data_IF_993960760123
#
_entry.id   IF_993960760123
#
_cell.length_a   1.000
_cell.length_b   1.000
_cell.length_c   1.000
_cell.angle_alpha   90.00
_cell.angle_beta   90.00
_cell.angle_gamma   90.00
#
_symmetry.space_group_name_H-M   'P 1'
#
loop_
_entity.id
_entity.type
_entity.pdbx_description
1 polymer ?
#
# COMPACT_ATOMS: atom_id res chain seq x y z
N UNK A 1 3.33 -17.88 -17.31
CA UNK A 1 2.52 -18.00 -15.59
C UNK A 1 3.49 -16.72 -15.80
N UNK A 2 3.78 -15.50 -15.25
CA UNK A 2 2.19 -14.58 -15.16
C UNK A 2 2.34 -13.44 -16.14
N UNK A 3 1.80 -13.16 -16.56
CA UNK A 3 1.79 -11.62 -17.66
C UNK A 3 2.16 -10.45 -17.06
N UNK A 4 2.54 -10.03 -17.11
CA UNK A 4 3.56 -8.54 -17.20
C UNK A 4 2.11 -7.39 -17.19
N UNK A 5 1.38 -7.44 -16.68
CA UNK A 5 0.01 -6.53 -17.09
C UNK A 5 0.56 -4.93 -15.74
N UNK A 6 1.02 -3.97 -17.01
CA UNK A 6 1.03 -2.77 -16.14
C UNK A 6 0.02 -1.99 -15.01
N UNK A 7 -1.23 -2.51 -14.85
CA UNK A 7 -1.74 -2.02 -14.34
C UNK A 7 -1.95 -2.98 -13.04
N UNK A 8 -1.30 -3.91 -12.37
CA UNK A 8 -1.31 -5.00 -11.36
C UNK A 8 0.05 -3.78 -10.62
N UNK A 9 -0.02 -3.13 -9.43
CA UNK A 9 1.14 -2.33 -8.57
C UNK A 9 1.76 -3.47 -8.40
N UNK A 10 3.01 -3.58 -8.68
CA UNK A 10 4.29 -4.34 -8.11
C UNK A 10 4.16 -5.74 -7.92
N UNK A 11 5.32 -6.33 -7.93
CA UNK A 11 5.10 -7.92 -8.17
C UNK A 11 4.26 -8.73 -7.02
N UNK A 12 4.13 -7.28 -6.02
CA UNK A 12 3.32 -8.39 -4.99
C UNK A 12 1.51 -7.73 -4.91
N UNK A 13 1.39 -7.35 -6.06
CA UNK A 13 0.26 -7.00 -6.03
C UNK A 13 -0.85 -6.20 -4.68
N UNK A 14 0.26 -5.04 -3.76
CA UNK A 14 -0.75 -4.62 -3.02
C UNK A 14 -0.28 -3.10 -3.28
N UNK A 15 -0.87 -2.37 -2.35
CA UNK A 15 -0.69 -0.80 -2.42
C UNK A 15 -0.98 -0.28 -1.47
N UNK A 16 0.27 0.63 -0.76
CA UNK A 16 -0.37 1.27 1.24
C UNK A 16 -1.05 2.62 0.29
N UNK A 17 -2.74 3.20 1.06
CA UNK A 17 -3.34 3.73 1.35
C UNK A 17 -2.27 5.51 1.44
N UNK A 18 -1.82 6.50 0.76
CA UNK A 18 -1.91 7.57 0.88
C UNK A 18 -2.31 8.11 2.43
N UNK A 19 -3.50 8.26 2.28
CA UNK A 19 -4.24 9.31 3.50
C UNK A 19 -4.85 8.29 4.64
N UNK A 20 -4.53 6.83 4.40
CA UNK A 20 -5.17 6.30 5.71
C UNK A 20 -4.09 5.17 5.63
N UNK A 21 -3.64 5.37 6.36
CA UNK A 21 -2.26 4.07 6.84
C UNK A 21 -3.04 3.06 7.46
N UNK A 22 -3.68 2.94 7.92
CA UNK A 22 -4.60 1.63 8.03
C UNK A 22 -5.23 0.88 7.02
N UNK A 23 -5.32 1.39 5.74
CA UNK A 23 -5.90 0.43 4.46
C UNK A 23 -4.57 0.61 3.70
N UNK A 24 -5.45 -0.72 2.85
CA UNK A 24 -4.51 -0.79 1.31
C UNK A 24 -4.91 -1.26 0.76
N UNK A 25 -4.78 -1.42 -0.48
CA UNK A 25 -5.55 -2.29 -1.79
C UNK A 25 -4.70 -2.72 -2.21
N UNK A 26 -5.30 -4.45 -2.06
CA UNK A 26 -5.26 -5.78 -3.03
C UNK A 26 -5.45 -5.44 -4.42
N UNK A 27 -4.40 -5.75 -5.20
CA UNK A 27 -5.05 -6.23 -6.85
C UNK A 27 -6.07 -7.74 -6.24
N UNK A 28 -7.20 -7.92 -6.53
CA UNK A 28 -7.81 -9.05 -6.73
C UNK A 28 -8.35 -9.80 -8.47
N UNK A 29 -7.72 -10.30 -9.07
CA UNK A 29 -8.48 -10.49 -10.54
C UNK A 29 -8.43 -9.00 -11.48
N UNK A 30 -7.21 -8.36 -11.32
CA UNK A 30 -7.13 -7.10 -12.04
C UNK A 30 -7.66 -6.26 -11.20
N UNK A 31 -8.42 -5.80 -10.28
CA UNK A 31 -8.86 -4.87 -9.72
C UNK A 31 -8.72 -4.75 -8.19
N UNK A 32 -8.32 -3.23 -7.75
CA UNK A 32 -7.96 -2.83 -6.71
C UNK A 32 -9.15 -3.07 -5.56
N UNK A 33 -8.96 -3.58 -5.01
CA UNK A 33 -9.95 -3.85 -3.50
C UNK A 33 -9.62 -3.31 -2.55
N UNK A 34 -9.90 -1.98 -2.22
CA UNK A 34 -9.72 -1.45 -0.66
C UNK A 34 -9.64 -2.33 0.65
N UNK A 35 -9.06 -3.09 1.17
CA UNK A 35 -8.73 -3.63 2.56
C UNK A 35 -8.56 -2.60 3.92
N UNK A 36 -8.57 -2.65 4.87
CA UNK A 36 -8.05 -2.50 6.14
C UNK A 36 -7.65 -3.07 6.63
N UNK A 37 -6.54 -3.29 7.75
CA UNK A 37 -5.92 -4.20 8.30
C UNK A 37 -6.80 -4.33 9.80
N UNK A 38 -7.27 -5.95 10.35
CA UNK A 38 -7.71 -5.77 11.50
C UNK A 38 -6.82 -5.36 12.45
N UNK A 39 -7.60 -4.78 14.05
CA UNK A 39 -7.38 -4.05 15.18
C UNK A 39 -6.53 -2.63 14.59
N UNK A 40 -5.57 -1.56 15.52
CA UNK A 40 -4.73 -0.78 15.32
C UNK A 40 -3.59 -0.89 14.70
N UNK A 41 -3.68 -1.55 13.59
CA UNK A 41 -2.20 -2.43 12.54
C UNK A 41 -2.55 -1.24 11.60
N UNK A 42 -1.04 -0.82 11.23
CA UNK A 42 -0.61 -0.29 9.91
C UNK A 42 -0.18 -1.15 8.81
N UNK A 43 -0.68 -0.76 7.30
CA UNK A 43 -0.10 -1.44 6.17
C UNK A 43 1.70 -1.25 6.05
N UNK A 44 2.53 -2.28 6.36
CA UNK A 44 3.35 -2.48 5.80
C UNK A 44 3.99 -2.63 4.65
N UNK A 45 4.04 -1.81 3.59
CA UNK A 45 4.62 -1.94 2.24
C UNK A 45 5.88 -2.56 1.87
N UNK A 46 6.42 -2.63 2.74
CA UNK A 46 8.30 -3.20 2.73
C UNK A 46 7.90 -4.94 2.97
N UNK A 47 6.96 -5.43 4.00
CA UNK A 47 6.67 -6.86 3.76
C UNK A 47 5.06 -7.29 3.72
N UNK A 48 4.68 -6.47 3.14
CA UNK A 48 3.46 -6.40 2.61
C UNK A 48 1.92 -7.08 3.63
N UNK A 49 2.53 -6.65 4.65
CA UNK A 49 1.59 -7.25 5.83
C UNK A 49 1.05 -5.99 6.80
N UNK A 50 -0.02 -6.45 7.37
CA UNK A 50 -0.56 -5.70 8.61
C UNK A 50 0.11 -5.55 9.66
N UNK A 51 1.31 -4.18 10.18
CA UNK A 51 2.33 -4.74 11.29
C UNK A 51 1.88 -3.77 12.37
N UNK A 52 2.53 -3.61 13.66
CA UNK A 52 2.45 -2.43 14.16
C UNK A 52 2.92 -1.06 13.57
N UNK A 53 2.29 -0.02 14.18
CA UNK A 53 2.35 1.23 13.65
C UNK A 53 4.02 2.29 13.99
N UNK A 54 4.53 1.34 14.99
CA UNK A 54 5.74 1.48 15.47
C UNK A 54 7.08 0.96 14.28
N UNK A 55 6.51 0.17 13.93
CA UNK A 55 7.45 -0.59 12.80
C UNK A 55 6.83 -0.32 11.35
N UNK A 56 5.97 0.61 11.28
CA UNK A 56 5.76 1.28 10.09
C UNK A 56 5.75 2.59 10.00
N UNK A 57 7.12 2.83 9.04
CA UNK A 57 7.64 4.04 9.27
C UNK A 57 7.17 4.77 8.18
N UNK A 58 6.70 4.76 7.04
CA UNK A 58 6.05 5.29 6.34
C UNK A 58 4.75 6.08 6.42
N UNK A 59 4.44 5.39 7.82
CA UNK A 59 2.95 5.87 8.34
C UNK A 59 3.36 6.92 9.16
N UNK A 60 4.49 7.60 9.58
CA UNK A 60 4.85 8.59 10.49
C UNK A 60 4.46 9.79 10.17
N UNK A 61 4.58 10.05 8.86
CA UNK A 61 4.51 10.98 7.92
C UNK A 61 3.17 11.20 7.03
N UNK A 62 2.23 11.78 7.80
CA UNK A 62 1.01 12.21 7.20
C UNK A 62 0.92 14.00 7.16
N UNK A 63 1.76 14.61 7.45
CA UNK A 63 1.01 16.48 6.94
C UNK A 63 2.40 16.78 6.06
N UNK A 64 1.96 16.26 4.74
CA UNK A 64 1.84 16.43 3.53
C UNK A 64 2.94 15.79 2.83
N UNK A 65 2.81 15.44 1.39
CA UNK A 65 3.16 15.08 0.20
C UNK A 65 3.18 13.66 0.07
N UNK A 66 2.37 13.16 -0.88
CA UNK A 66 2.20 13.15 -2.06
C UNK A 66 3.40 13.16 -3.22
N UNK A 67 4.09 12.09 -2.83
CA UNK A 67 5.43 11.62 -4.24
C UNK A 67 5.02 11.09 -4.95
N UNK A 68 4.01 11.52 -6.21
CA UNK A 68 3.20 11.20 -7.12
C UNK A 68 4.47 12.57 -8.00
N UNK A 69 5.67 12.47 -8.38
CA UNK A 69 5.72 13.53 -9.29
C UNK A 69 7.15 12.99 -9.24
N UNK A 70 7.14 11.83 -10.51
CA UNK A 70 8.67 11.82 -11.19
C UNK A 70 8.10 12.08 -12.69
N UNK A 71 8.39 13.76 -12.70
CA UNK A 71 8.17 13.70 -14.19
C UNK A 71 9.70 14.91 -14.22
N UNK A 72 10.61 13.85 -15.11
CA UNK A 72 11.03 14.31 -16.15
C UNK A 72 11.37 13.27 -17.65
#
# INVERSE_FOLDING_TARGET
MTESNPESGGPSGYRADPLDCKKFYQCAQGKWVSKKCPAALFWNPEKSVCDWPRNVSLCKQHDGAAAATSTV
#
